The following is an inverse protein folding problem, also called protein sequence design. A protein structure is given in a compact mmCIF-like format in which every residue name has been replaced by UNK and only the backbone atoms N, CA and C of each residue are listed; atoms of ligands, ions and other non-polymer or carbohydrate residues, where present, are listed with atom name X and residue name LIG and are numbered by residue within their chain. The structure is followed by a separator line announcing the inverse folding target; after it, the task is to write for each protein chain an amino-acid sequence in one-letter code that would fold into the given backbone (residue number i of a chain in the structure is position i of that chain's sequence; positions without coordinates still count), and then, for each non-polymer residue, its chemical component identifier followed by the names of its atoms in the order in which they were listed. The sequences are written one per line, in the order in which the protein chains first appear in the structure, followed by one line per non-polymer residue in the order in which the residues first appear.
data_IF_365173509091
#
_entry.id   IF_365173509091
#
_cell.length_a   1.000
_cell.length_b   1.000
_cell.length_c   1.000
_cell.angle_alpha   90.00
_cell.angle_beta   90.00
_cell.angle_gamma   90.00
#
_symmetry.space_group_name_H-M   'P 1'
#
loop_
_entity.id
_entity.type
_entity.pdbx_description
1 polymer ?
#
# COMPACT_ATOMS: atom_id res chain seq x y z
N UNK A 1 -0.06 -19.77 9.73
CA UNK A 1 0.54 -19.41 8.09
C UNK A 1 -0.51 -19.36 6.92
N UNK A 2 -1.34 -21.01 6.76
CA UNK A 2 -2.24 -20.38 5.97
C UNK A 2 -3.58 -19.62 5.75
N UNK A 3 -4.08 -18.87 6.95
CA UNK A 3 -5.03 -17.65 7.20
C UNK A 3 -4.05 -16.64 6.66
N UNK A 4 -2.92 -16.11 7.29
CA UNK A 4 -2.50 -14.97 6.65
C UNK A 4 -1.85 -14.43 5.28
N UNK A 5 -1.59 -15.74 4.54
CA UNK A 5 -1.82 -15.69 2.78
C UNK A 5 -3.28 -15.68 2.24
N UNK A 6 -4.31 -16.56 2.99
CA UNK A 6 -5.55 -16.25 2.26
C UNK A 6 -6.35 -14.63 3.08
N UNK A 7 -5.49 -14.45 3.83
CA UNK A 7 -6.15 -12.57 4.15
C UNK A 7 -5.02 -11.80 3.46
N UNK A 8 -4.21 -11.59 3.26
CA UNK A 8 -3.40 -10.99 2.03
C UNK A 8 -3.99 -11.04 0.91
N UNK A 9 -4.22 -12.24 0.08
CA UNK A 9 -4.94 -12.63 -1.15
C UNK A 9 -6.10 -12.15 -1.16
N UNK A 10 -6.72 -12.18 -0.43
CA UNK A 10 -8.24 -11.09 -0.56
C UNK A 10 -8.37 -10.10 -0.40
N UNK A 11 -7.26 -9.21 0.63
CA UNK A 11 -7.46 -7.92 0.39
C UNK A 11 -6.47 -7.54 -0.84
N UNK A 12 -5.81 -8.13 -1.38
CA UNK A 12 -5.57 -7.58 -2.84
C UNK A 12 -6.59 -8.04 -3.56
N UNK A 13 -7.06 -9.24 -3.68
CA UNK A 13 -8.08 -9.11 -4.66
C UNK A 13 -9.38 -8.23 -4.50
N UNK A 14 -9.95 -7.97 -3.25
CA UNK A 14 -10.81 -6.56 -3.55
C UNK A 14 -9.35 -5.14 -3.76
N UNK A 15 -8.56 -4.93 -3.69
CA UNK A 15 -8.76 -3.92 -4.07
C UNK A 15 -7.86 -3.68 -5.95
N UNK A 16 -7.63 -4.68 -6.44
CA UNK A 16 -7.11 -5.18 -7.52
C UNK A 16 -8.82 -5.07 -8.52
N UNK A 17 -9.77 -5.67 -7.71
CA UNK A 17 -11.29 -5.68 -8.40
C UNK A 17 -11.61 -3.90 -8.15
N UNK A 18 -11.70 -3.01 -7.07
CA UNK A 18 -11.98 -1.64 -6.90
C UNK A 18 -11.51 -1.16 -8.18
N UNK A 19 -9.85 -1.31 -8.77
CA UNK A 19 -9.14 -0.45 -9.43
C UNK A 19 -9.25 -0.97 -10.78
N UNK A 20 -10.17 -2.16 -11.20
CA UNK A 20 -10.51 -2.62 -12.60
C UNK A 20 -11.49 -1.94 -12.73
N UNK A 21 -12.74 -2.18 -11.62
CA UNK A 21 -14.33 -1.86 -11.70
C UNK A 21 -14.50 -0.15 -11.94
N UNK A 22 -14.08 0.82 -10.62
CA UNK A 22 -14.52 1.93 -9.95
C UNK A 22 -12.93 2.80 -10.87
N UNK A 23 -13.92 3.93 -11.39
CA UNK A 23 -12.83 4.99 -12.53
C UNK A 23 -12.33 6.12 -11.47
N UNK A 24 -13.58 6.31 -10.70
CA UNK A 24 -13.32 7.48 -9.74
C UNK A 24 -14.28 7.35 -8.57
N UNK A 25 -14.47 7.75 -7.57
CA UNK A 25 -14.99 7.86 -6.07
C UNK A 25 -14.54 8.87 -4.80
N UNK A 26 -15.02 9.25 -3.96
CA UNK A 26 -14.89 9.99 -2.59
C UNK A 26 -14.03 9.06 -1.62
N UNK A 27 -13.45 9.42 -1.13
CA UNK A 27 -12.93 9.44 0.15
C UNK A 27 -13.75 9.92 1.55
N UNK A 28 -14.57 9.82 1.88
CA UNK A 28 -14.92 10.87 3.49
C UNK A 28 -14.87 9.26 4.10
N UNK A 29 -14.04 9.28 5.43
CA UNK A 29 -13.62 8.69 6.24
C UNK A 29 -14.77 8.69 7.33
N UNK A 30 -15.01 7.29 7.67
CA UNK A 30 -16.62 6.82 8.08
C UNK A 30 -15.86 6.61 9.51
N UNK A 31 -16.08 7.06 11.05
CA UNK A 31 -15.98 7.12 12.20
C UNK A 31 -16.34 5.90 12.85
N UNK A 32 -17.85 5.71 12.30
CA UNK A 32 -18.36 4.71 12.81
C UNK A 32 -18.08 3.25 12.03
N UNK A 33 -17.00 3.13 10.61
CA UNK A 33 -16.78 1.80 10.07
C UNK A 33 -15.11 1.92 11.28
N UNK A 34 -14.61 2.79 11.14
CA UNK A 34 -13.55 2.92 11.80
C UNK A 34 -13.77 2.09 13.33
N UNK A 35 -14.62 2.37 14.07
CA UNK A 35 -15.35 2.00 15.26
C UNK A 35 -15.31 0.58 15.01
N UNK A 36 -16.09 0.27 14.14
CA UNK A 36 -16.84 -1.53 13.42
C UNK A 36 -15.32 -1.92 13.79
N UNK A 37 -14.92 -1.73 12.92
CA UNK A 37 -13.15 -2.34 12.50
C UNK A 37 -12.62 -2.66 13.80
N UNK A 38 -12.34 -1.88 14.66
CA UNK A 38 -11.99 -1.58 15.95
C UNK A 38 -12.41 -2.80 16.52
N UNK A 39 -13.90 -2.99 16.87
CA UNK A 39 -14.48 -3.97 17.19
C UNK A 39 -14.34 -5.55 16.82
N UNK A 40 -14.06 -5.30 15.80
CA UNK A 40 -13.35 -6.87 14.83
C UNK A 40 -12.49 -7.07 15.45
N UNK A 41 -11.53 -6.07 15.02
CA UNK A 41 -9.52 -5.95 15.48
C UNK A 41 -9.55 -6.26 16.76
N UNK A 42 -10.55 -6.32 18.00
CA UNK A 42 -9.77 -6.56 19.20
C UNK A 42 -10.29 -8.40 19.39
N UNK A 43 -11.07 -9.20 18.45
CA UNK A 43 -10.97 -10.32 18.63
C UNK A 43 -9.97 -11.22 18.70
N UNK A 44 -9.24 -10.95 17.62
CA UNK A 44 -7.61 -11.37 17.27
C UNK A 44 -6.76 -11.15 18.36
N UNK A 45 -6.84 -9.86 19.04
CA UNK A 45 -5.91 -9.34 20.33
C UNK A 45 -5.66 -10.14 21.08
N UNK A 46 -7.25 -10.73 21.64
CA UNK A 46 -7.31 -11.04 22.68
C UNK A 46 -6.93 -12.48 22.22
N UNK A 47 -6.98 -12.84 21.39
CA UNK A 47 -6.54 -14.32 20.97
C UNK A 47 -4.87 -14.20 20.86
N UNK A 48 -4.35 -13.35 20.50
CA UNK A 48 -2.65 -13.59 20.10
C UNK A 48 -2.48 -13.45 21.36
N UNK A 49 -2.76 -12.35 22.30
CA UNK A 49 -2.12 -12.14 23.54
C UNK A 49 -2.30 -13.44 25.15
N UNK A 50 -3.63 -14.32 24.38
CA UNK A 50 -4.03 -15.86 25.17
C UNK A 50 -3.11 -16.79 24.28
N UNK A 51 -2.80 -16.71 23.20
CA UNK A 51 -1.81 -17.72 22.42
C UNK A 51 -0.12 -17.77 22.65
N UNK A 52 -0.03 -16.26 23.11
CA UNK A 52 1.07 -16.00 22.85
C UNK A 52 2.08 -16.21 24.07
N UNK A 53 1.37 -16.52 25.17
CA UNK A 53 1.68 -17.45 26.75
C UNK A 53 2.05 -18.44 26.29
N UNK A 54 1.75 -19.12 25.05
CA UNK A 54 2.23 -20.73 25.14
C UNK A 54 2.83 -20.52 23.79
N UNK A 55 4.10 -19.54 23.31
CA UNK A 55 4.68 -19.47 22.17
C UNK A 55 5.78 -19.21 22.73
N UNK A 56 6.72 -20.00 23.30
CA UNK A 56 8.63 -20.17 23.21
C UNK A 56 9.59 -19.66 22.53
N UNK A 57 8.59 -18.56 21.40
CA UNK A 57 9.24 -17.98 20.65
C UNK A 57 9.83 -16.62 20.61
N UNK A 58 10.87 -15.65 20.61
CA UNK A 58 12.01 -14.63 21.15
C UNK A 58 12.03 -14.43 22.23
N UNK A 59 12.99 -14.44 23.10
CA UNK A 59 13.49 -14.29 23.89
C UNK A 59 13.01 -12.99 25.01
N UNK A 60 12.55 -11.97 24.43
CA UNK A 60 12.44 -10.29 24.80
C UNK A 60 11.44 -10.44 24.85
N UNK A 61 11.01 -9.43 26.09
CA UNK A 61 9.76 -8.86 26.62
C UNK A 61 9.31 -7.96 25.42
N UNK A 62 10.30 -7.44 25.01
CA UNK A 62 9.74 -6.13 23.85
C UNK A 62 9.07 -6.82 22.33
N UNK A 63 9.21 -7.93 22.56
CA UNK A 63 8.81 -9.10 21.58
C UNK A 63 7.24 -9.46 21.44
N UNK A 64 7.02 -9.54 22.65
CA UNK A 64 5.98 -9.55 23.30
C UNK A 64 4.68 -8.63 23.08
N UNK A 65 5.29 -7.34 23.18
CA UNK A 65 4.47 -6.15 22.89
C UNK A 65 4.21 -5.63 21.87
N UNK A 66 5.69 -5.21 21.03
CA UNK A 66 6.00 -4.89 19.67
C UNK A 66 5.38 -5.92 18.22
N UNK A 67 5.41 -7.20 18.50
CA UNK A 67 5.25 -7.49 17.10
C UNK A 67 3.84 -7.98 17.34
N UNK A 68 2.90 -7.77 18.02
CA UNK A 68 1.68 -8.05 18.44
C UNK A 68 0.75 -6.33 18.58
N UNK A 69 1.44 -5.45 18.78
CA UNK A 69 0.92 -4.18 18.26
C UNK A 69 1.05 -3.64 16.61
N UNK A 70 1.97 -4.04 16.14
CA UNK A 70 2.56 -3.99 14.68
C UNK A 70 1.46 -4.48 13.86
N UNK A 71 1.26 -6.20 14.22
CA UNK A 71 0.40 -7.03 13.94
C UNK A 71 -0.66 -6.43 13.93
N UNK A 72 -1.55 -5.96 14.82
CA UNK A 72 -2.67 -4.99 15.03
C UNK A 72 -3.07 -3.75 13.98
N UNK A 73 -1.74 -3.02 14.21
CA UNK A 73 -2.03 -1.64 13.53
C UNK A 73 -2.36 -1.86 12.25
N UNK A 74 -1.27 -3.51 11.27
CA UNK A 74 -1.13 -3.63 9.90
C UNK A 74 -2.75 -4.54 9.90
N UNK A 75 -3.46 -5.43 10.37
CA UNK A 75 -4.38 -5.73 10.32
C UNK A 75 -5.53 -4.62 10.38
N UNK A 76 -5.53 -3.65 11.41
CA UNK A 76 -6.79 -2.88 11.63
C UNK A 76 -6.60 -2.13 10.08
N UNK A 77 -5.69 -1.18 9.94
CA UNK A 77 -5.73 -0.42 8.72
C UNK A 77 -5.85 -1.14 7.33
N UNK A 78 -5.52 -2.66 7.16
CA UNK A 78 -5.76 -2.97 5.93
C UNK A 78 -7.36 -3.48 6.10
N UNK A 79 -8.03 -4.14 7.36
CA UNK A 79 -9.74 -4.13 7.21
C UNK A 79 -10.39 -3.25 6.95
N UNK A 80 -9.87 -1.92 7.13
CA UNK A 80 -10.36 -1.20 7.18
C UNK A 80 -11.00 -0.11 5.60
N UNK A 81 -9.61 -0.12 5.40
CA UNK A 81 -9.39 -0.23 4.09
C UNK A 81 -10.24 -1.17 2.94
N UNK A 82 -9.88 -2.59 3.17
CA UNK A 82 -10.51 -3.64 2.80
C UNK A 82 -12.14 -3.07 2.64
N UNK A 83 -12.82 -2.50 3.62
CA UNK A 83 -13.97 -2.22 3.94
C UNK A 83 -14.67 -1.56 3.37
N UNK A 84 -14.05 -0.34 3.53
CA UNK A 84 -14.16 1.20 2.42
C UNK A 84 -14.72 0.49 1.18
N UNK A 85 -13.27 0.10 0.39
CA UNK A 85 -13.22 -0.65 -0.67
C UNK A 85 -14.01 -1.79 -1.23
N UNK A 86 -14.58 -2.58 -0.62
CA UNK A 86 -16.00 -3.07 -0.68
C UNK A 86 -17.23 -2.62 -0.54
N UNK A 87 -17.65 -1.42 0.44
CA UNK A 87 -18.90 -0.51 0.48
C UNK A 87 -18.59 0.07 -0.97
N UNK A 88 -17.85 0.78 -1.62
CA UNK A 88 -17.43 0.94 -2.94
C UNK A 88 -18.22 0.34 -4.29
N UNK A 89 -17.49 -0.54 -3.94
CA UNK A 89 -18.14 -2.11 -5.27
C UNK A 89 -19.63 -2.01 -4.69
N UNK A 90 -20.22 -2.75 -3.21
CA UNK A 90 -21.20 -3.16 -3.18
C UNK A 90 -22.10 -2.05 -3.87
N UNK A 91 -21.83 -0.86 -3.45
CA UNK A 91 -22.90 0.34 -3.39
C UNK A 91 -22.55 0.37 -4.85
N UNK A 92 -21.44 0.27 -5.83
CA UNK A 92 -21.79 0.51 -7.37
C UNK A 92 -22.60 -0.88 -8.21
N UNK A 93 -22.89 -1.58 -7.20
CA UNK A 93 -23.49 -3.06 -7.85
C UNK A 93 -25.16 -2.80 -7.95
N UNK A 94 -25.15 -2.63 -6.53
CA UNK A 94 -27.02 -2.61 -5.56
C UNK A 94 -27.31 -1.18 -6.05
N UNK A 95 -26.90 -0.16 -6.08
CA UNK A 95 -27.71 0.82 -6.57
C UNK A 95 -27.86 1.43 -7.41
N UNK A 96 -29.20 2.03 -7.52
CA UNK A 96 -29.66 2.65 -8.50
C UNK A 96 -28.22 3.84 -9.29
N UNK A 97 -28.36 3.66 -10.66
CA UNK A 97 -26.61 4.42 -11.13
C UNK A 97 -27.32 5.57 -11.93
N UNK A 98 -27.12 7.17 -11.82
CA UNK A 98 -27.23 8.53 -12.66
C UNK A 98 -26.01 8.46 -13.56
N UNK A 99 -26.57 8.71 -14.77
CA UNK A 99 -25.59 9.05 -15.95
C UNK A 99 -25.84 10.56 -15.49
N UNK A 100 -24.28 11.14 -15.64
CA UNK A 100 -24.10 12.70 -15.69
C UNK A 100 -22.91 12.82 -16.29
N UNK A 101 -22.90 14.30 -16.50
CA UNK A 101 -22.16 15.16 -17.56
C UNK A 101 -21.43 16.18 -16.31
N UNK A 102 -20.04 15.67 -16.00
CA UNK A 102 -19.65 16.35 -15.17
C UNK A 102 -18.53 17.45 -15.91
N UNK A 103 -18.22 18.69 -15.93
CA UNK A 103 -17.71 19.68 -15.71
C UNK A 103 -16.43 19.72 -15.00
N UNK A 104 -15.15 19.15 -15.92
CA UNK A 104 -14.23 18.89 -15.16
C UNK A 104 -12.91 20.36 -15.05
N UNK A 105 -12.81 21.06 -13.66
CA UNK A 105 -12.30 21.96 -13.69
C UNK A 105 -10.89 21.65 -13.48
N UNK A 106 -10.49 21.08 -13.03
CA UNK A 106 -8.70 20.62 -12.33
C UNK A 106 -8.78 19.04 -12.45
N UNK A 107 -7.51 18.64 -12.92
CA UNK A 107 -7.11 17.74 -12.81
C UNK A 107 -5.62 17.42 -11.81
N UNK A 108 -5.81 17.38 -11.16
CA UNK A 108 -3.90 17.13 -10.33
C UNK A 108 -3.87 15.70 -9.62
N UNK A 109 -2.25 15.49 -10.16
CA UNK A 109 -1.73 13.98 -9.96
C UNK A 109 -1.48 14.30 -8.34
N UNK A 110 -1.84 13.67 -7.48
CA UNK A 110 -1.51 13.91 -5.78
C UNK A 110 -0.46 12.90 -5.19
N UNK A 111 0.48 13.32 -4.97
CA UNK A 111 2.09 12.60 -4.48
C UNK A 111 1.71 12.55 -3.27
N UNK A 112 1.16 11.91 -2.52
CA UNK A 112 1.55 11.64 -0.93
C UNK A 112 3.25 11.91 -0.94
N UNK A 113 4.06 13.04 -0.55
CA UNK A 113 5.00 12.50 -0.68
C UNK A 113 6.21 12.12 0.12
N UNK A 114 5.88 11.18 0.87
CA UNK A 114 6.59 10.10 2.02
C UNK A 114 5.81 8.81 2.35
N UNK A 115 4.73 8.67 1.34
CA UNK A 115 4.23 7.42 1.62
C UNK A 115 3.90 6.52 0.35
N UNK A 116 4.66 7.22 -1.21
CA UNK A 116 4.18 6.69 -2.18
C UNK A 116 3.05 6.83 -3.01
N UNK A 117 2.03 6.64 -2.05
CA UNK A 117 0.49 6.73 -2.69
C UNK A 117 0.39 7.48 -3.63
N UNK A 118 -0.12 7.24 -4.84
CA UNK A 118 -0.11 8.39 -5.95
C UNK A 118 -1.86 8.46 -6.28
N UNK A 119 -2.62 8.98 -6.47
CA UNK A 119 -3.77 8.82 -6.40
C UNK A 119 -3.99 10.55 -7.47
N UNK A 120 -5.09 10.03 -8.29
CA UNK A 120 -5.52 11.41 -9.12
C UNK A 120 -6.86 12.46 -8.16
N UNK A 121 -6.61 13.55 -8.03
CA UNK A 121 -8.04 14.55 -7.61
C UNK A 121 -8.75 15.24 -8.96
N UNK A 122 -9.23 14.97 -9.08
CA UNK A 122 -10.68 15.11 -10.19
C UNK A 122 -11.68 15.98 -9.41
N UNK A 123 -11.29 17.43 -9.82
CA UNK A 123 -11.88 18.68 -9.00
C UNK A 123 -13.34 18.78 -10.38
N UNK A 124 -14.66 18.58 -9.97
CA UNK A 124 -15.88 18.48 -11.15
C UNK A 124 -16.66 19.45 -10.20
N UNK A 125 -17.69 20.16 -11.02
CA UNK A 125 -18.77 20.95 -10.79
C UNK A 125 -19.55 19.59 -10.69
N UNK A 126 -20.73 19.73 -9.57
CA UNK A 126 -21.99 18.45 -9.23
C UNK A 126 -22.99 19.29 -8.18
N UNK A 127 -24.30 19.82 -9.01
CA UNK A 127 -24.94 20.51 -8.16
C UNK A 127 -24.57 21.38 -7.21
N UNK A 128 -24.26 22.73 -8.11
CA UNK A 128 -23.37 23.39 -7.74
C UNK A 128 -22.48 23.81 -7.04
N UNK A 129 -21.38 22.67 -6.33
CA UNK A 129 -20.78 21.74 -5.84
C UNK A 129 -19.62 21.94 -6.31
N UNK A 130 -18.42 21.84 -5.42
CA UNK A 130 -16.86 21.50 -6.00
C UNK A 130 -16.80 20.39 -5.81
N UNK A 131 -16.92 19.41 -6.08
CA UNK A 131 -16.54 17.97 -5.42
C UNK A 131 -15.50 17.34 -6.13
N UNK A 132 -14.32 16.91 -5.19
CA UNK A 132 -13.40 16.00 -4.90
C UNK A 132 -13.38 14.83 -5.19
N UNK A 133 -13.18 14.17 -6.86
CA UNK A 133 -13.30 13.03 -7.15
C UNK A 133 -11.40 12.35 -6.75
N UNK A 134 -11.46 11.39 -6.18
CA UNK A 134 -10.35 10.04 -6.41
C UNK A 134 -10.43 9.34 -7.62
N UNK A 135 -9.72 9.38 -8.29
CA UNK A 135 -9.49 8.89 -9.61
C UNK A 135 -8.60 7.80 -9.36
N UNK A 136 -8.93 6.71 -10.34
CA UNK A 136 -7.62 5.59 -9.91
C UNK A 136 -5.98 6.05 -10.32
N UNK A 137 -5.42 5.07 -10.31
CA UNK A 137 -3.64 5.66 -10.08
C UNK A 137 -3.75 5.56 -12.07
N UNK A 138 -4.18 5.38 -12.78
CA UNK A 138 -4.29 5.37 -14.23
C UNK A 138 -5.02 6.76 -14.72
N UNK A 139 -5.70 7.49 -13.95
CA UNK A 139 -6.98 8.64 -13.78
C UNK A 139 -6.35 9.72 -14.44
N UNK A 140 -5.35 9.94 -14.06
CA UNK A 140 -4.54 11.42 -14.55
C UNK A 140 -4.44 11.38 -15.60
N UNK A 141 -3.57 10.24 -16.52
CA UNK A 141 -3.25 9.48 -17.81
C UNK A 141 -4.65 9.46 -18.27
N UNK A 142 -5.66 9.16 -18.31
CA UNK A 142 -6.63 8.91 -18.84
C UNK A 142 -7.88 10.29 -19.30
N UNK A 143 -7.37 11.00 -18.32
CA UNK A 143 -8.52 11.91 -18.02
C UNK A 143 -7.59 13.54 -18.20
N UNK A 144 -6.66 13.54 -18.92
CA UNK A 144 -5.78 14.54 -18.73
C UNK A 144 -6.03 15.40 -19.78
N UNK A 145 -6.35 16.64 -20.31
CA UNK A 145 -6.81 17.72 -20.85
C UNK A 145 -8.31 17.67 -21.49
N UNK A 146 -8.97 16.57 -20.56
CA UNK A 146 -10.83 16.52 -20.58
C UNK A 146 -11.19 17.55 -19.90
N UNK A 147 -12.24 18.23 -20.55
CA UNK A 147 -13.11 19.12 -20.06
C UNK A 147 -14.22 18.84 -19.36
N UNK A 148 -14.91 17.78 -19.94
CA UNK A 148 -15.88 17.07 -19.55
C UNK A 148 -16.03 15.78 -19.40
N UNK A 149 -16.73 15.23 -18.60
CA UNK A 149 -16.38 13.76 -18.21
C UNK A 149 -18.57 12.88 -17.91
N UNK A 150 -18.38 11.65 -18.52
CA UNK A 150 -19.71 11.12 -18.75
C UNK A 150 -19.77 9.72 -17.46
N UNK A 151 -20.12 10.36 -16.48
CA UNK A 151 -19.99 9.05 -15.63
C UNK A 151 -21.29 8.48 -15.21
N UNK A 152 -21.11 7.45 -14.97
CA UNK A 152 -22.30 6.60 -14.22
C UNK A 152 -21.82 6.50 -12.79
N UNK A 153 -22.79 7.71 -12.02
CA UNK A 153 -22.54 8.01 -10.73
C UNK A 153 -23.61 7.07 -9.90
N UNK A 154 -23.07 7.01 -8.84
CA UNK A 154 -24.13 6.52 -7.17
C UNK A 154 -23.17 6.72 -5.99
N UNK A 155 -23.89 6.81 -5.19
CA UNK A 155 -23.71 6.62 -3.82
C UNK A 155 -23.49 5.62 -2.59
N UNK A 156 -22.28 5.42 -2.08
CA UNK A 156 -22.39 3.94 -0.94
C UNK A 156 -23.39 3.71 -0.14
N UNK A 157 -23.15 2.94 0.65
CA UNK A 157 -23.90 2.88 1.86
C UNK A 157 -23.09 4.05 3.23
N UNK A 158 -21.78 4.15 2.78
CA UNK A 158 -21.42 5.15 3.73
C UNK A 158 -21.38 6.47 3.11
N UNK A 159 -22.27 6.72 2.28
CA UNK A 159 -21.88 8.00 1.43
C UNK A 159 -21.21 8.44 0.69
N UNK A 160 -19.98 7.82 0.33
CA UNK A 160 -19.15 8.21 -0.44
C UNK A 160 -19.58 7.96 -2.16
N UNK A 161 -19.78 9.11 -2.96
CA UNK A 161 -19.80 8.82 -4.65
C UNK A 161 -19.19 8.03 -4.88
N UNK A 162 -19.38 7.15 -5.92
CA UNK A 162 -18.60 6.19 -6.47
C UNK A 162 -19.02 6.27 -8.11
N UNK A 163 -18.18 6.19 -9.04
CA UNK A 163 -18.33 6.52 -10.41
C UNK A 163 -17.26 5.36 -11.77
N UNK A 164 -17.96 5.65 -12.91
CA UNK A 164 -17.41 4.73 -13.86
C UNK A 164 -17.83 5.75 -15.04
N UNK A 165 -16.22 5.63 -15.61
CA UNK A 165 -16.36 6.36 -17.00
C UNK A 165 -16.79 5.76 -17.98
N UNK A 166 -18.11 6.13 -18.69
CA UNK A 166 -18.66 5.87 -20.23
C UNK A 166 -17.77 5.71 -21.25
N UNK A 167 -16.94 6.53 -21.38
CA UNK A 167 -16.28 6.52 -22.93
C UNK A 167 -14.99 6.27 -23.02
N UNK A 168 -14.08 6.11 -21.58
CA UNK A 168 -12.89 5.42 -22.02
C UNK A 168 -12.57 4.28 -23.14
N UNK A 169 -12.02 4.27 -24.43
CA UNK A 169 -12.25 2.96 -24.92
C UNK A 169 -11.17 2.10 -24.33
N UNK A 170 -10.98 0.81 -24.64
CA UNK A 170 -9.94 -0.21 -23.97
C UNK A 170 -8.63 -0.03 -24.23
N UNK A 171 -8.45 0.60 -25.21
CA UNK A 171 -6.95 0.93 -25.89
C UNK A 171 -6.37 2.55 -25.06
N UNK A 172 -7.47 3.38 -24.88
CA UNK A 172 -7.23 4.39 -23.76
C UNK A 172 -7.03 3.79 -22.77
N UNK A 173 -7.74 2.97 -21.97
CA UNK A 173 -7.58 2.52 -20.68
C UNK A 173 -6.35 1.96 -20.42
N UNK A 174 -5.81 0.88 -21.11
CA UNK A 174 -4.56 0.38 -21.53
C UNK A 174 -3.39 0.98 -21.59
N UNK A 175 -3.98 1.92 -22.30
CA UNK A 175 -2.41 3.11 -22.46
C UNK A 175 -2.46 4.20 -21.48
N UNK A 176 -3.37 4.51 -20.85
CA UNK A 176 -3.57 5.67 -19.38
C UNK A 176 -2.58 4.32 -18.40
N UNK A 177 -2.77 2.98 -18.16
CA UNK A 177 -2.05 2.11 -17.32
C UNK A 177 -0.97 2.12 -17.54
N UNK A 178 -0.73 1.75 -19.12
CA UNK A 178 1.38 1.96 -19.58
C UNK A 178 1.74 2.86 -19.26
N UNK A 179 1.19 4.23 -19.40
CA UNK A 179 1.89 5.57 -18.96
C UNK A 179 1.89 5.29 -17.62
N UNK A 180 1.20 5.26 -16.78
CA UNK A 180 1.15 5.46 -14.93
C UNK A 180 2.55 4.07 -15.14
N UNK A 181 2.46 2.88 -15.82
CA UNK A 181 3.58 2.00 -15.26
C UNK A 181 4.94 2.78 -15.56
N UNK A 182 4.89 2.89 -16.75
CA UNK A 182 6.42 3.53 -17.15
C UNK A 182 6.79 4.60 -16.54
N UNK A 183 5.78 5.74 -15.45
CA UNK A 183 6.10 6.65 -14.98
C UNK A 183 6.20 6.32 -13.69
N UNK A 184 5.97 4.96 -13.04
CA UNK A 184 6.21 3.81 -11.86
C UNK A 184 7.27 3.63 -11.81
N UNK A 185 7.72 2.68 -13.16
CA UNK A 185 8.99 2.68 -13.13
C UNK A 185 10.50 3.12 -13.34
N UNK A 186 10.02 4.62 -13.52
CA UNK A 186 10.82 6.01 -13.71
C UNK A 186 10.88 6.35 -11.88
N UNK A 187 9.74 6.17 -11.21
CA UNK A 187 10.11 6.90 -10.08
C UNK A 187 10.55 6.28 -9.03
N UNK A 188 10.71 4.61 -9.32
CA UNK A 188 11.30 4.13 -8.29
C UNK A 188 12.27 2.84 -9.13
N UNK A 189 12.69 3.54 -10.17
CA UNK A 189 13.97 3.50 -10.94
C UNK A 189 15.46 3.38 -9.72
N UNK A 190 15.25 3.66 -8.70
CA UNK A 190 16.33 3.95 -8.04
C UNK A 190 16.23 2.44 -6.40
N UNK A 191 15.77 1.71 -6.62
CA UNK A 191 14.87 0.82 -6.38
C UNK A 191 15.58 -0.54 -6.45
N UNK A 192 15.69 -0.32 -8.27
CA UNK A 192 16.98 -1.25 -8.79
C UNK A 192 17.85 -1.09 -8.59
N UNK A 193 19.08 -0.55 -8.87
CA UNK A 193 20.47 -0.68 -7.76
C UNK A 193 19.97 -1.09 -6.84
N UNK A 194 19.06 -0.59 -5.44
CA UNK A 194 19.29 -1.19 -4.31
C UNK A 194 18.87 -2.87 -4.02
N UNK A 195 17.81 -3.16 -4.89
CA UNK A 195 18.19 -4.12 -4.91
C UNK A 195 18.99 -5.33 -5.18
N UNK A 196 20.02 -4.80 -6.50
CA UNK A 196 20.69 -5.22 -7.04
C UNK A 196 22.23 -5.22 -5.87
N UNK A 197 22.66 -4.05 -5.18
CA UNK A 197 23.10 -4.19 -3.93
C UNK A 197 22.92 -5.29 -2.91
N UNK A 198 21.78 -5.18 -2.49
CA UNK A 198 21.15 -6.31 -1.43
C UNK A 198 21.82 -7.88 -1.88
N UNK A 199 21.49 -7.96 -2.94
CA UNK A 199 21.34 -9.39 -4.21
C UNK A 199 22.72 -9.74 -3.77
N UNK A 200 23.55 -8.71 -4.38
CA UNK A 200 25.27 -9.00 -4.77
C UNK A 200 25.77 -9.01 -2.93
N UNK A 201 25.32 -8.53 -2.59
CA UNK A 201 25.79 -7.89 -0.51
C UNK A 201 25.08 -9.34 0.18
N UNK A 202 24.14 -9.82 -0.18
CA UNK A 202 23.98 -11.62 -0.17
C UNK A 202 24.69 -12.09 -0.22
N UNK A 203 25.26 -12.13 -1.60
CA UNK A 203 25.78 -13.27 -2.29
C UNK A 203 27.59 -12.80 -1.87
N UNK A 204 28.13 -11.96 -2.05
CA UNK A 204 29.54 -11.94 -1.61
C UNK A 204 29.60 -11.96 0.23
N UNK A 205 28.28 -12.22 0.90
CA UNK A 205 28.49 -11.44 2.37
C UNK A 205 28.82 -13.59 2.79
N UNK A 206 27.76 -14.30 1.28
CA UNK A 206 27.85 -15.77 1.74
C UNK A 206 29.57 -16.61 1.46
N UNK A 207 30.13 -15.56 0.77
CA UNK A 207 31.13 -16.16 -0.11
C UNK A 207 32.17 -15.73 1.20
N UNK A 208 32.30 -14.40 1.67
CA UNK A 208 33.20 -13.75 2.42
C UNK A 208 32.82 -14.72 3.77
N UNK A 209 31.55 -15.15 4.38
CA UNK A 209 31.69 -15.77 5.93
C UNK A 209 31.90 -16.90 5.32
N UNK A 210 31.68 -17.66 3.85
CA UNK A 210 32.10 -19.13 4.18
C UNK A 210 33.44 -19.40 4.63
N UNK A 211 34.26 -18.43 4.25
CA UNK A 211 35.96 -18.67 3.89
C UNK A 211 36.79 -18.11 5.34
N UNK A 212 35.92 -17.29 6.41
CA UNK A 212 35.79 -17.02 7.61
C UNK A 212 35.89 -17.88 8.30
N UNK A 213 35.00 -18.61 8.06
CA UNK A 213 34.21 -19.85 9.15
C UNK A 213 34.87 -20.99 9.05
N UNK A 214 36.03 -21.69 8.15
CA UNK A 214 36.86 -22.39 7.59
C UNK A 214 37.82 -21.82 8.12
N UNK A 215 38.29 -20.29 8.17
CA UNK A 215 39.24 -20.37 9.27
C UNK A 215 39.97 -19.99 10.77
N UNK A 216 38.29 -19.57 11.17
CA UNK A 216 37.56 -19.90 12.51
C UNK A 216 37.63 -20.67 12.93
N UNK A 217 38.35 -21.84 13.05
CA UNK A 217 37.67 -23.45 13.75
C UNK A 217 38.24 -23.48 14.88
N UNK A 218 38.29 -22.47 15.73
CA UNK A 218 38.41 -22.41 17.54
C UNK A 218 38.02 -21.14 18.02
N UNK A 219 36.92 -20.34 17.62
CA UNK A 219 36.89 -19.26 18.04
C UNK A 219 34.95 -20.09 19.11
N UNK A 220 34.89 -19.76 20.52
CA UNK A 220 33.86 -19.80 21.27
C UNK A 220 32.41 -19.61 20.35
N UNK A 221 31.64 -20.23 20.91
CA UNK A 221 30.17 -20.06 20.07
C UNK A 221 29.72 -18.77 20.05
N UNK A 222 30.14 -17.99 21.46
CA UNK A 222 29.25 -16.78 22.21
C UNK A 222 30.30 -15.77 21.15
N UNK A 223 31.14 -15.59 20.91
CA UNK A 223 31.95 -14.36 19.96
C UNK A 223 31.52 -14.44 18.71
N UNK A 224 31.49 -15.64 18.17
CA UNK A 224 30.57 -15.81 16.64
C UNK A 224 29.56 -15.09 16.54
N UNK A 225 28.46 -15.21 17.44
CA UNK A 225 27.28 -14.70 17.89
C UNK A 225 27.29 -13.30 17.63
N UNK A 226 28.07 -12.76 18.43
CA UNK A 226 28.47 -11.55 18.98
C UNK A 226 28.76 -10.34 17.88
N UNK A 227 29.93 -11.19 17.10
CA UNK A 227 30.50 -10.73 15.81
C UNK A 227 29.26 -11.16 14.64
N UNK A 228 28.67 -11.45 14.29
CA UNK A 228 27.85 -11.89 13.77
C UNK A 228 26.68 -10.43 13.87
N UNK A 229 26.30 -10.17 15.19
CA UNK A 229 25.08 -8.74 15.34
C UNK A 229 25.52 -8.23 14.87
N UNK A 230 26.93 -7.26 15.65
CA UNK A 230 27.84 -6.18 14.90
C UNK A 230 27.63 -6.18 13.75
N UNK A 231 28.24 -7.09 12.95
CA UNK A 231 28.36 -6.80 11.04
C UNK A 231 26.81 -7.22 10.76
N UNK A 232 25.77 -7.61 11.32
CA UNK A 232 24.51 -7.36 10.62
C UNK A 232 23.99 -5.61 10.79
N UNK A 233 24.60 -5.16 12.61
CA UNK A 233 24.12 -4.29 12.95
C UNK A 233 24.92 -2.82 12.15
N UNK A 234 26.44 -2.94 11.49
CA UNK A 234 26.44 -1.83 10.69
C UNK A 234 26.25 -1.96 9.06
N UNK A 235 26.27 -3.46 8.49
CA UNK A 235 25.18 -3.38 7.33
C UNK A 235 24.00 -2.67 7.23
N UNK A 236 23.10 -3.22 8.10
CA UNK A 236 21.79 -2.40 8.60
C UNK A 236 22.37 -0.91 8.68
N UNK A 237 22.88 -0.22 9.25
CA UNK A 237 23.42 1.02 9.79
C UNK A 237 24.09 1.63 8.08
N UNK A 238 24.93 0.86 7.87
CA UNK A 238 25.06 1.25 6.18
C UNK A 238 24.01 1.72 5.40
N UNK A 239 23.21 0.28 5.27
CA UNK A 239 21.86 0.33 4.28
C UNK A 239 21.24 1.75 4.03
N UNK A 240 21.05 1.43 5.47
CA UNK A 240 19.93 2.74 6.05
C UNK A 240 20.79 3.81 5.44
N UNK A 241 21.98 4.72 5.75
CA UNK A 241 22.65 5.85 5.61
C UNK A 241 22.52 5.96 3.97
N UNK A 242 22.86 4.85 3.19
CA UNK A 242 22.65 4.90 1.94
C UNK A 242 21.15 5.03 1.41
N UNK A 243 20.18 4.25 2.12
CA UNK A 243 18.84 4.61 1.85
C UNK A 243 18.72 6.02 2.14
N UNK A 244 19.25 6.79 3.30
CA UNK A 244 19.30 7.69 3.87
C UNK A 244 19.28 9.29 2.68
N UNK A 245 21.03 8.89 2.10
CA UNK A 245 21.37 9.89 1.02
C UNK A 245 21.13 9.68 -0.10
N UNK A 246 20.28 8.66 -0.71
CA UNK A 246 19.22 8.46 -1.73
C UNK A 246 18.31 9.31 -1.59
N UNK A 247 17.78 9.02 -0.53
CA UNK A 247 16.58 9.98 -0.25
C UNK A 247 16.82 11.30 -0.21
N UNK A 248 18.10 11.76 0.26
CA UNK A 248 18.43 13.64 0.51
C UNK A 248 18.81 13.81 -0.86
N UNK A 249 19.27 13.03 -2.15
CA UNK A 249 20.06 13.04 -2.99
C UNK A 249 18.53 13.00 -4.24
N UNK A 250 17.42 13.11 -3.86
CA UNK A 250 16.51 12.63 -5.20
C UNK A 250 16.14 13.69 -4.65
N UNK A 251 15.75 14.63 -3.77
CA UNK A 251 15.03 15.77 -3.48
C UNK A 251 15.27 17.36 -4.08
N UNK A 252 14.61 17.42 -4.80
CA UNK A 252 15.12 18.72 -5.56
C UNK A 252 14.18 19.55 -4.10
#
# INVERSE_FOLDING_TARGET
MISVAAYVVFCLAVYIVVDLVIDIHTYNDSVWLCKCVLAFAVLPAVFTLFFLNKLDVFSSWYSYIIYPLLFYLFYFGSAYFTALNLDLIIGYYTKNKQIEVLPVKKITKVFAGRAGFVHTDIQVAYNDDNLILQGTRSGYYLLQGVSQIEVKITRSYLGNYVGVLRHPTSNQRWNARWSYFKDWLYRYSILVPVFILIIAGGYFWKKAFYGIKKKLGGISSKYSKLIKSLLIGICIIGISFILLILILGVLP
#
